data_IF_431307766431
#
_entry.id   IF_431307766431
#
_cell.length_a   1.000
_cell.length_b   1.000
_cell.length_c   1.000
_cell.angle_alpha   90.00
_cell.angle_beta   90.00
_cell.angle_gamma   90.00
#
_symmetry.space_group_name_H-M   'P 1'
#
loop_
_entity.id
_entity.type
_entity.pdbx_description
1 polymer ?
#
# COMPACT_ATOMS: atom_id res chain seq x y z
N UNK A 1 18.53 -14.66 4.93
CA UNK A 1 17.38 -13.45 5.48
C UNK A 1 17.52 -12.56 4.72
N UNK A 2 18.32 -12.31 3.47
CA UNK A 2 18.12 -10.71 2.77
C UNK A 2 17.39 -10.71 1.93
N UNK A 3 17.05 -12.32 1.15
CA UNK A 3 16.06 -12.51 0.02
C UNK A 3 14.85 -12.36 0.81
N UNK A 4 14.50 -13.20 1.88
CA UNK A 4 13.34 -12.94 2.47
C UNK A 4 13.09 -11.58 2.73
N UNK A 5 13.69 -10.75 3.30
CA UNK A 5 13.17 -9.31 3.60
C UNK A 5 12.89 -8.63 1.96
N UNK A 6 13.84 -8.41 0.87
CA UNK A 6 13.16 -8.45 -0.14
C UNK A 6 11.97 -8.74 -0.80
N UNK A 7 12.08 -10.01 -0.66
CA UNK A 7 10.56 -10.81 -1.19
C UNK A 7 9.10 -10.22 -0.55
N UNK A 8 9.79 -10.28 1.17
CA UNK A 8 8.61 -9.62 1.66
C UNK A 8 7.92 -8.37 1.47
N UNK A 9 9.26 -7.19 1.27
CA UNK A 9 8.91 -5.68 0.74
C UNK A 9 8.24 -5.68 -0.32
N UNK A 10 8.81 -6.78 -1.45
CA UNK A 10 7.99 -6.63 -2.71
C UNK A 10 6.60 -7.43 -2.85
N UNK A 11 6.44 -8.17 -1.50
CA UNK A 11 5.17 -8.70 -1.48
C UNK A 11 3.99 -7.84 -1.32
N UNK A 12 4.27 -7.03 0.33
CA UNK A 12 3.52 -6.04 0.90
C UNK A 12 3.42 -4.51 -0.22
N UNK A 13 4.48 -4.34 -1.37
CA UNK A 13 3.79 -3.38 -1.91
C UNK A 13 3.19 -3.81 -2.95
N UNK A 14 2.97 -4.83 -3.72
CA UNK A 14 1.43 -5.67 -4.03
C UNK A 14 0.38 -5.67 -3.69
N UNK A 15 0.56 -6.16 -1.95
CA UNK A 15 -0.59 -6.54 -1.26
C UNK A 15 -1.17 -4.63 -1.36
N UNK A 16 -0.71 -3.56 -0.94
CA UNK A 16 -0.60 -2.27 -0.85
C UNK A 16 -1.34 -1.46 -1.62
N UNK A 17 -0.89 -1.76 -3.44
CA UNK A 17 -1.55 -1.70 -4.49
C UNK A 17 -3.27 -2.39 -5.00
N UNK A 18 -2.79 -3.18 -4.35
CA UNK A 18 -4.54 -4.39 -4.49
C UNK A 18 -5.39 -3.68 -3.02
N UNK A 19 -4.74 -3.53 -2.02
CA UNK A 19 -5.73 -3.04 -1.21
C UNK A 19 -6.37 -1.68 -1.37
N UNK A 20 -5.39 -0.29 -2.19
CA UNK A 20 -5.72 0.94 -2.03
C UNK A 20 -6.58 0.89 -3.50
N UNK A 21 -6.19 0.34 -4.41
CA UNK A 21 -6.96 0.65 -5.75
C UNK A 21 -8.26 -0.70 -6.22
N UNK A 22 -8.09 -1.58 -5.27
CA UNK A 22 -9.63 -2.65 -4.87
C UNK A 22 -10.03 -2.64 -4.25
N UNK A 23 -9.86 -3.12 -2.77
CA UNK A 23 -10.32 -3.32 -1.74
C UNK A 23 -11.20 -1.86 -1.12
N UNK A 24 -10.39 -0.81 -1.37
CA UNK A 24 -11.09 0.27 -0.47
C UNK A 24 -12.05 1.20 -1.51
N UNK A 25 -11.88 1.43 -2.76
CA UNK A 25 -13.12 1.41 -3.78
C UNK A 25 -14.19 0.45 -3.72
N UNK A 26 -13.54 -0.79 -3.35
CA UNK A 26 -15.02 -1.87 -3.48
C UNK A 26 -15.67 -1.97 -2.00
N UNK A 27 -15.01 -1.64 -1.11
CA UNK A 27 -15.70 -1.27 0.64
C UNK A 27 -16.81 0.02 0.35
N UNK A 28 -16.25 0.79 -0.82
CA UNK A 28 -17.04 2.38 -0.64
C UNK A 28 -18.02 2.06 -1.77
N UNK A 29 -18.29 1.39 -2.93
CA UNK A 29 -19.43 0.90 -3.64
C UNK A 29 -20.23 -0.17 -2.64
N UNK A 30 -19.79 -0.63 -1.46
CA UNK A 30 -21.00 -1.60 -0.72
C UNK A 30 -21.31 -0.84 0.29
N UNK A 31 -20.64 0.36 0.77
CA UNK A 31 -21.24 1.24 1.53
C UNK A 31 -21.35 2.79 1.20
N UNK A 32 -22.21 3.25 0.28
CA UNK A 32 -21.53 4.70 -0.15
C UNK A 32 -22.33 5.67 0.57
N UNK A 33 -22.34 5.72 1.73
CA UNK A 33 -22.97 6.63 3.30
C UNK A 33 -21.36 7.02 3.93
N UNK A 34 -20.54 5.99 3.69
CA UNK A 34 -19.05 6.88 4.39
C UNK A 34 -17.62 6.92 3.22
N UNK A 35 -18.34 6.89 2.33
CA UNK A 35 -16.98 7.08 1.03
C UNK A 35 -17.24 8.85 0.41
N UNK A 36 -17.47 9.75 0.74
CA UNK A 36 -17.72 10.60 0.04
C UNK A 36 -16.62 11.80 -0.66
N UNK A 37 -15.23 11.57 -0.29
CA UNK A 37 -14.52 11.61 -1.42
C UNK A 37 -13.77 11.51 -2.44
N UNK A 38 -13.34 11.67 -3.46
CA UNK A 38 -12.45 11.14 -4.47
C UNK A 38 -10.77 10.73 -3.67
N UNK A 39 -10.76 9.21 -4.15
CA UNK A 39 -10.03 7.90 -3.73
C UNK A 39 -9.03 8.82 -4.35
N UNK A 40 -7.89 9.77 -4.13
CA UNK A 40 -7.11 9.61 -5.11
C UNK A 40 -5.90 9.54 -4.13
N UNK A 41 -4.74 9.05 -4.48
CA UNK A 41 -3.14 9.06 -3.82
C UNK A 41 -2.58 10.17 -2.98
N UNK A 42 -3.25 11.20 -3.29
CA UNK A 42 -3.10 12.79 -2.62
C UNK A 42 -4.21 12.76 -1.97
N UNK A 43 -4.99 12.50 -1.61
CA UNK A 43 -5.89 11.89 -0.41
C UNK A 43 -5.24 11.92 0.82
N UNK A 44 -5.83 12.52 2.33
CA UNK A 44 -5.91 12.12 3.32
C UNK A 44 -6.35 10.46 3.25
N UNK A 45 -7.13 9.76 2.66
CA UNK A 45 -7.29 7.98 2.93
C UNK A 45 -5.99 7.74 2.04
N UNK A 46 -5.44 8.30 0.78
CA UNK A 46 -4.59 8.10 0.00
C UNK A 46 -3.12 7.45 1.24
N UNK A 47 -3.04 8.96 1.49
CA UNK A 47 -1.91 9.24 2.71
C UNK A 47 -1.74 8.24 3.63
N UNK A 48 -2.73 7.73 4.31
CA UNK A 48 -2.38 6.31 5.30
C UNK A 48 -2.72 4.98 4.01
N UNK A 49 -3.40 4.74 3.83
CA UNK A 49 -3.84 3.49 2.90
C UNK A 49 -2.84 3.41 1.86
N UNK A 50 -2.09 4.54 1.27
CA UNK A 50 -1.19 4.08 0.05
C UNK A 50 0.18 4.21 0.30
N UNK A 51 0.41 5.47 0.35
CA UNK A 51 1.86 5.72 1.24
C UNK A 51 2.12 5.52 2.10
N UNK A 52 1.53 5.42 3.54
CA UNK A 52 2.31 4.84 4.43
C UNK A 52 2.54 3.55 4.27
N UNK A 53 1.64 2.16 3.86
CA UNK A 53 2.40 1.06 3.44
C UNK A 53 3.17 0.83 2.48
N UNK A 54 3.51 1.69 1.44
CA UNK A 54 4.37 1.87 0.29
C UNK A 54 5.68 2.46 1.16
N UNK A 55 5.85 3.02 1.70
CA UNK A 55 6.96 3.41 2.11
C UNK A 55 7.62 2.48 2.75
N UNK A 56 6.94 1.52 3.90
CA UNK A 56 7.41 0.31 4.49
C UNK A 56 8.03 -0.50 3.43
N UNK A 57 6.82 -0.57 2.26
CA UNK A 57 7.79 -1.48 1.33
C UNK A 57 8.87 -0.98 1.27
N UNK A 58 8.81 -0.01 0.51
CA UNK A 58 10.36 0.37 -0.54
C UNK A 58 11.32 1.06 1.25
N UNK A 59 11.19 1.24 1.72
CA UNK A 59 12.37 0.79 2.99
C UNK A 59 12.72 -0.53 3.05
N UNK A 60 11.68 -1.66 3.14
CA UNK A 60 12.36 -2.89 3.07
C UNK A 60 13.35 -3.59 1.95
N UNK A 61 12.40 -3.23 0.74
CA UNK A 61 13.27 -3.34 -0.49
C UNK A 61 15.09 -2.70 -0.30
N UNK A 62 14.70 -1.66 -0.26
CA UNK A 62 16.19 -0.43 -0.41
C UNK A 62 17.04 -1.26 0.77
N UNK A 63 16.38 -1.59 1.97
CA UNK A 63 17.34 -2.27 2.67
C UNK A 63 17.78 -3.73 2.69
N UNK A 64 16.98 -4.32 1.64
CA UNK A 64 17.36 -6.00 1.41
C UNK A 64 18.51 -5.94 0.13
N UNK A 65 17.89 -4.74 -1.27
CA UNK A 65 18.87 -4.70 -2.08
C UNK A 65 20.36 -4.20 -1.34
N UNK A 66 20.37 -2.80 -0.42
CA UNK A 66 21.63 -2.81 -0.16
C UNK A 66 22.65 -3.48 0.65
N UNK A 67 21.89 -4.31 1.22
CA UNK A 67 22.51 -5.49 2.18
C UNK A 67 22.72 -7.20 1.73
N UNK A 68 22.09 -6.80 -0.05
CA UNK A 68 22.51 -8.35 -0.84
C UNK A 68 23.63 -8.31 -1.15
#
# INVERSE_FOLDING_TARGET
>A
MKTLVLIFGILLAIATFVWFFYFVPLGCGMNPTGCRERFDVLSSVGLIHFWAPLAVAGAAILYGVRRS
#
